data_IF_587739506712
#
_entry.id   IF_587739506712
#
_cell.length_a   1.000
_cell.length_b   1.000
_cell.length_c   1.000
_cell.angle_alpha   90.00
_cell.angle_beta   90.00
_cell.angle_gamma   90.00
#
_symmetry.space_group_name_H-M   'P 1'
#
loop_
_entity.id
_entity.type
_entity.pdbx_description
1 polymer ?
#
# COMPACT_ATOMS: atom_id res chain seq x y z
N UNK A 1 -10.83 11.86 -0.12
CA UNK A 1 -9.87 10.72 0.12
C UNK A 1 -8.73 10.58 1.08
N UNK A 2 -7.57 10.94 0.69
CA UNK A 2 -6.36 11.32 1.56
C UNK A 2 -6.31 12.55 2.27
N UNK A 3 -6.93 13.73 1.57
CA UNK A 3 -6.19 15.31 2.10
C UNK A 3 -6.78 15.12 3.24
N UNK A 4 -7.60 14.72 3.89
CA UNK A 4 -7.84 15.12 5.57
C UNK A 4 -7.29 14.18 6.60
N UNK A 5 -6.43 13.16 5.74
CA UNK A 5 -5.82 12.26 6.74
C UNK A 5 -5.40 12.81 7.84
N UNK A 6 -4.87 13.79 8.09
CA UNK A 6 -3.55 15.13 9.04
C UNK A 6 -4.37 15.35 10.20
N UNK A 7 -5.52 15.59 9.17
CA UNK A 7 -7.03 16.33 10.01
C UNK A 7 -7.44 15.17 11.05
N UNK A 8 -7.66 13.83 10.45
CA UNK A 8 -8.48 12.99 11.15
C UNK A 8 -7.60 12.10 12.16
N UNK A 9 -6.05 11.82 11.83
CA UNK A 9 -4.66 11.15 12.47
C UNK A 9 -5.08 11.45 14.06
N UNK A 10 -5.06 12.83 14.69
CA UNK A 10 -5.02 13.14 16.21
C UNK A 10 -6.17 12.64 16.76
N UNK A 11 -7.24 12.18 16.11
CA UNK A 11 -7.99 10.82 17.04
C UNK A 11 -8.23 9.58 16.81
N UNK A 12 -7.11 8.83 16.28
CA UNK A 12 -6.97 7.70 15.93
C UNK A 12 -6.40 6.98 16.81
N UNK A 13 -6.67 6.10 17.36
CA UNK A 13 -6.12 5.25 17.86
C UNK A 13 -4.93 3.95 17.14
N UNK A 14 -5.40 3.62 16.58
CA UNK A 14 -5.12 2.30 15.56
C UNK A 14 -5.15 2.61 14.03
N UNK A 15 -4.36 2.01 13.53
CA UNK A 15 -4.92 1.54 12.18
C UNK A 15 -4.72 0.18 12.04
N UNK A 16 -5.61 -0.20 10.81
CA UNK A 16 -5.92 -1.49 10.66
C UNK A 16 -5.95 -1.42 9.38
N UNK A 17 -5.12 -2.21 8.33
CA UNK A 17 -5.66 -2.83 6.92
C UNK A 17 -5.11 -4.17 6.78
N UNK A 18 -5.85 -4.50 5.23
CA UNK A 18 -5.61 -6.24 5.05
C UNK A 18 -4.36 -5.78 4.00
N UNK A 19 -3.59 -6.74 3.73
CA UNK A 19 -2.20 -7.13 2.77
C UNK A 19 -2.87 -8.11 1.83
N UNK A 20 -2.15 -7.47 0.67
CA UNK A 20 -2.22 -8.09 -0.20
C UNK A 20 -0.97 -9.44 -0.48
N UNK A 21 -0.30 -9.03 0.30
CA UNK A 21 1.11 -9.86 0.71
C UNK A 21 2.16 -9.42 1.35
N UNK A 22 2.53 -10.06 2.44
CA UNK A 22 3.58 -9.99 3.68
C UNK A 22 4.91 -10.31 2.49
N UNK A 23 6.00 -9.59 2.78
CA UNK A 23 7.44 -10.11 1.75
C UNK A 23 8.24 -10.92 2.73
N UNK A 24 9.32 -11.39 1.60
CA UNK A 24 10.13 -12.08 2.65
C UNK A 24 11.53 -10.67 3.78
N UNK A 25 11.48 -10.03 3.29
CA UNK A 25 12.21 -8.30 4.12
C UNK A 25 11.33 -7.81 5.03
N UNK A 26 9.74 -8.30 5.28
CA UNK A 26 8.96 -7.65 5.85
C UNK A 26 8.19 -6.40 5.45
N UNK A 27 8.49 -6.47 3.96
CA UNK A 27 7.64 -5.29 3.60
C UNK A 27 6.33 -5.59 3.04
N UNK A 28 5.29 -4.45 3.30
CA UNK A 28 3.54 -5.23 3.04
C UNK A 28 2.85 -4.34 1.44
N UNK A 29 2.84 -5.06 0.66
CA UNK A 29 1.91 -4.57 -0.60
C UNK A 29 0.61 -5.08 -0.04
N UNK A 30 0.16 -3.43 -0.22
CA UNK A 30 -1.16 -3.27 -0.08
C UNK A 30 -2.15 -2.33 -1.00
N UNK A 31 -3.14 -1.60 -1.24
CA UNK A 31 -3.21 -1.19 -2.29
C UNK A 31 -2.80 0.46 -2.36
N UNK A 32 -2.78 1.16 -2.75
CA UNK A 32 -2.29 2.79 -3.47
C UNK A 32 -2.91 3.69 -2.44
N UNK A 33 -1.96 4.12 -1.36
CA UNK A 33 -2.72 5.25 -0.59
C UNK A 33 -2.51 4.41 0.73
N UNK A 34 -1.99 3.28 1.02
CA UNK A 34 -1.43 2.26 2.20
C UNK A 34 -0.15 2.98 2.92
N UNK A 35 0.37 3.38 2.19
CA UNK A 35 2.31 3.49 2.66
C UNK A 35 2.05 4.85 3.41
N UNK A 36 1.57 6.03 2.66
CA UNK A 36 1.30 7.32 3.25
C UNK A 36 0.09 7.25 4.11
N UNK A 37 -0.97 6.40 4.71
CA UNK A 37 -1.78 6.23 6.14
C UNK A 37 -0.67 5.57 7.16
N UNK A 38 0.10 4.43 6.51
CA UNK A 38 1.28 4.21 7.66
C UNK A 38 2.15 5.07 7.86
N UNK A 39 2.72 6.03 6.75
CA UNK A 39 3.49 6.99 6.99
C UNK A 39 3.04 8.79 7.95
N UNK A 40 1.95 8.72 7.60
CA UNK A 40 1.29 9.57 8.78
C UNK A 40 1.19 9.02 9.88
N UNK A 41 0.20 8.09 9.78
CA UNK A 41 0.03 7.02 11.38
C UNK A 41 1.13 7.06 12.15
N UNK A 42 2.61 6.84 11.77
CA UNK A 42 3.42 6.47 12.10
C UNK A 42 4.31 7.88 13.36
N UNK A 43 3.85 9.10 12.23
CA UNK A 43 3.99 10.60 12.88
C UNK A 43 3.22 10.86 13.83
N UNK A 44 1.99 10.24 14.24
CA UNK A 44 0.98 10.65 15.10
C UNK A 44 1.49 9.57 16.01
N UNK A 45 2.41 8.78 16.04
CA UNK A 45 2.67 7.63 16.59
C UNK A 45 1.44 6.52 16.92
N UNK A 46 0.87 6.55 16.11
CA UNK A 46 -0.66 5.45 16.01
C UNK A 46 0.15 4.05 15.52
N UNK A 47 -0.13 3.15 16.03
CA UNK A 47 0.24 1.55 16.11
C UNK A 47 -0.72 1.13 14.09
N UNK A 48 0.34 0.38 13.55
CA UNK A 48 -0.09 0.07 12.05
C UNK A 48 -0.03 -1.47 12.07
N UNK A 49 -1.50 -1.88 12.12
CA UNK A 49 -1.75 -3.53 12.57
C UNK A 49 -1.79 -3.88 10.79
N UNK A 50 -1.43 -5.03 10.33
CA UNK A 50 -1.49 -5.66 9.20
C UNK A 50 -2.44 -6.84 9.39
N UNK A 51 -3.54 -6.97 8.42
CA UNK A 51 -3.92 -8.22 8.54
C UNK A 51 -3.46 -9.05 7.29
N UNK A 52 -2.88 -10.06 7.27
CA UNK A 52 -2.07 -11.17 6.48
C UNK A 52 -2.63 -12.09 6.45
N UNK A 53 -3.21 -13.60 6.08
CA UNK A 53 -3.41 -14.60 5.72
C UNK A 53 -1.63 -14.84 5.52
N UNK A 54 -1.32 -16.42 6.13
CA UNK A 54 0.26 -16.90 6.02
C UNK A 54 -0.03 -17.55 4.78
N UNK A 55 -0.99 -17.73 3.52
CA UNK A 55 -1.20 -18.02 2.39
C UNK A 55 -0.21 -16.83 1.49
N UNK A 56 -1.16 -15.54 1.86
CA UNK A 56 -0.71 -14.44 0.96
C UNK A 56 0.97 -14.05 1.27
N UNK A 57 1.99 -14.84 1.63
CA UNK A 57 3.27 -14.55 1.95
C UNK A 57 3.72 -14.59 0.78
N UNK A 58 5.38 -14.10 0.52
CA UNK A 58 5.94 -13.88 -0.82
C UNK A 58 7.54 -14.10 -0.38
N UNK A 59 8.01 -14.81 -1.27
CA UNK A 59 9.61 -15.04 -1.03
C UNK A 59 9.95 -13.74 -1.56
N UNK A 60 9.11 -13.07 -2.34
CA UNK A 60 9.88 -12.25 -2.98
C UNK A 60 10.14 -10.28 -2.07
N UNK A 61 10.64 -9.53 -2.10
CA UNK A 61 11.29 -8.86 -1.86
C UNK A 61 11.46 -6.96 -2.17
N UNK A 62 10.22 -6.78 -2.64
CA UNK A 62 10.19 -5.39 -2.89
C UNK A 62 11.14 -4.31 -1.96
N UNK A 63 11.32 -3.22 -2.70
CA UNK A 63 12.09 -2.55 -1.97
C UNK A 63 11.50 -0.93 -2.22
N UNK A 64 10.57 -0.95 -3.30
CA UNK A 64 9.53 0.14 -4.05
C UNK A 64 8.22 -0.08 -4.74
N UNK A 65 7.38 0.46 -4.89
CA UNK A 65 6.08 0.68 -5.43
C UNK A 65 6.23 0.48 -7.33
N UNK A 66 7.51 0.27 -8.02
CA UNK A 66 7.45 0.78 -9.25
C UNK A 66 7.58 -0.79 -10.25
N UNK A 67 8.89 -1.13 -9.69
CA UNK A 67 9.44 -2.51 -10.52
C UNK A 67 8.20 -3.05 -10.21
N UNK A 68 7.37 -3.91 -9.49
CA UNK A 68 6.34 -4.87 -9.57
C UNK A 68 4.96 -3.95 -9.04
N UNK A 69 4.56 -4.08 -9.74
CA UNK A 69 3.02 -3.15 -9.93
C UNK A 69 1.79 -3.32 -10.72
N UNK A 70 0.85 -3.09 -10.58
CA UNK A 70 -0.28 -3.51 -11.74
C UNK A 70 -0.51 -2.20 -11.74
N UNK A 71 -0.84 -2.23 -13.64
CA UNK A 71 -1.14 -1.00 -14.50
C UNK A 71 -2.40 -1.12 -14.27
N UNK A 72 -3.16 0.05 -14.14
CA UNK A 72 -4.46 0.86 -14.03
C UNK A 72 -4.86 0.93 -15.66
N UNK A 73 -6.48 0.72 -15.69
CA UNK A 73 -6.34 1.99 -16.86
C UNK A 73 -6.32 3.50 -16.49
N UNK A 74 -5.34 3.75 -17.19
CA UNK A 74 -5.23 5.59 -17.14
C UNK A 74 -6.45 6.26 -17.43
N UNK A 75 -7.49 5.99 -17.78
CA UNK A 75 -8.36 6.85 -18.54
C UNK A 75 -9.60 6.72 -16.95
N UNK A 76 -9.08 6.07 -16.32
CA UNK A 76 -10.03 5.43 -14.84
C UNK A 76 -10.06 6.90 -13.59
N UNK A 77 -8.75 7.23 -13.91
CA UNK A 77 -8.02 8.58 -13.32
C UNK A 77 -8.64 9.53 -13.50
N UNK A 78 -9.76 9.80 -14.51
CA UNK A 78 -10.31 10.99 -15.63
C UNK A 78 -11.70 11.13 -14.99
N UNK A 79 -11.67 12.12 -13.63
CA UNK A 79 -13.40 12.03 -14.03
C UNK A 79 -14.51 13.02 -14.66
N UNK A 80 -15.28 12.58 -15.78
CA UNK A 80 -15.77 13.27 -17.08
C UNK A 80 -16.27 14.35 -16.63
N UNK A 81 -16.36 14.35 -15.80
CA UNK A 81 -17.84 15.70 -15.07
C UNK A 81 -16.90 16.85 -14.69
N UNK A 82 -15.16 16.69 -14.42
CA UNK A 82 -14.60 17.64 -13.87
C UNK A 82 -13.68 18.39 -14.39
N UNK A 83 -14.00 20.45 -14.60
CA UNK A 83 -13.63 21.04 -16.06
C UNK A 83 -12.65 21.28 -16.27
N UNK A 84 -11.16 20.40 -15.39
CA UNK A 84 -9.52 20.16 -15.45
C UNK A 84 -9.50 19.04 -16.67
N UNK A 85 -10.35 18.39 -17.10
CA UNK A 85 -10.30 17.04 -17.84
C UNK A 85 -9.92 18.25 -19.18
N UNK A 86 -10.64 19.28 -19.62
CA UNK A 86 -10.01 19.39 -21.36
C UNK A 86 -8.68 19.71 -21.11
N UNK A 87 -7.63 19.61 -20.45
CA UNK A 87 -6.31 19.96 -20.73
C UNK A 87 -5.69 18.63 -20.90
N UNK A 88 -6.25 17.13 -20.57
CA UNK A 88 -5.86 16.15 -20.57
C UNK A 88 -6.18 15.20 -21.45
N UNK A 89 -7.43 15.50 -21.35
CA UNK A 89 -8.57 14.33 -22.64
C UNK A 89 -7.91 14.13 -24.31
N UNK A 90 -6.76 14.85 -24.64
CA UNK A 90 -6.17 14.07 -25.53
C UNK A 90 -5.03 13.64 -25.05
N UNK A 91 -4.47 13.23 -24.13
CA UNK A 91 -3.34 13.19 -23.30
C UNK A 91 -2.15 11.98 -24.24
N UNK A 92 -2.85 10.55 -24.89
CA UNK A 92 -2.77 9.93 -25.84
C UNK A 92 -1.80 10.10 -26.98
N UNK A 93 -2.25 11.80 -27.15
CA UNK A 93 -1.82 12.59 -28.73
C UNK A 93 -0.50 13.14 -28.06
N UNK A 94 -0.19 13.47 -27.06
CA UNK A 94 0.44 14.50 -26.79
C UNK A 94 2.04 13.70 -26.17
N UNK A 95 2.79 13.69 -26.51
CA UNK A 95 4.62 13.24 -26.17
C UNK A 95 4.97 14.00 -24.83
N UNK A 96 4.56 14.85 -24.50
CA UNK A 96 4.52 15.36 -22.98
C UNK A 96 3.94 14.86 -21.58
N UNK A 97 2.58 14.19 -21.88
CA UNK A 97 1.90 13.84 -21.17
C UNK A 97 1.77 12.61 -20.87
N UNK A 98 1.99 11.73 -19.78
CA UNK A 98 1.46 10.40 -19.74
C UNK A 98 0.63 10.34 -18.49
N UNK A 99 -0.66 9.34 -18.89
CA UNK A 99 -1.07 9.25 -17.35
C UNK A 99 -1.06 8.06 -16.96
N UNK A 100 -0.87 7.48 -15.58
CA UNK A 100 -0.40 6.41 -14.80
C UNK A 100 -1.17 6.06 -13.34
N UNK A 101 -1.61 5.02 -13.86
CA UNK A 101 -2.79 4.59 -12.76
C UNK A 101 -2.00 3.03 -12.38
N UNK A 102 -1.61 3.17 -10.78
CA UNK A 102 -0.81 2.01 -10.33
C UNK A 102 -2.09 1.93 -8.96
N UNK A 103 -1.66 0.14 -8.70
CA UNK A 103 -2.97 -0.59 -7.77
C UNK A 103 -2.06 -0.38 -6.48
N UNK A 104 -0.99 -0.91 -7.06
CA UNK A 104 -0.63 -1.04 -4.97
C UNK A 104 0.54 -0.43 -4.43
N UNK A 105 0.85 0.09 -3.62
CA UNK A 105 1.60 0.45 -2.56
C UNK A 105 2.54 -0.33 -1.69
N UNK A 106 3.97 -0.10 -1.42
CA UNK A 106 4.92 -0.93 -1.19
C UNK A 106 5.12 -0.15 0.36
N UNK A 107 4.69 -0.80 1.55
CA UNK A 107 5.16 0.03 3.02
C UNK A 107 6.48 -0.83 3.79
N UNK A 108 6.82 0.15 4.01
CA UNK A 108 8.13 -0.68 5.00
C UNK A 108 8.11 -0.81 6.10
N UNK A 109 8.90 -2.23 6.45
CA UNK A 109 8.57 -2.99 7.99
C UNK A 109 8.30 -2.10 8.98
N UNK A 110 9.05 -0.79 8.84
CA UNK A 110 9.81 -0.04 10.15
C UNK A 110 8.53 0.98 10.59
N UNK A 111 7.78 0.68 9.61
CA UNK A 111 6.03 1.73 9.94
C UNK A 111 4.63 0.60 10.50
N UNK A 112 5.32 -0.97 10.29
CA UNK A 112 4.12 -1.80 10.48
C UNK A 112 4.36 -2.19 12.06
N UNK A 113 3.63 -2.05 13.27
CA UNK A 113 3.53 -2.22 13.95
C UNK A 113 3.19 -3.91 14.25
N UNK A 114 2.83 -4.70 13.85
CA UNK A 114 2.27 -6.18 13.87
C UNK A 114 1.54 -6.91 13.07
N UNK A 115 1.48 -8.07 12.84
CA UNK A 115 0.70 -8.88 11.87
C UNK A 115 0.09 -9.77 12.14
N UNK A 116 -1.21 -9.65 12.21
CA UNK A 116 -2.12 -10.41 12.32
C UNK A 116 -2.52 -11.26 11.14
N UNK A 117 -2.32 -12.62 11.93
CA UNK A 117 -2.19 -14.24 10.96
C UNK A 117 -3.44 -15.33 12.06
N UNK A 118 -3.53 -16.30 11.05
CA UNK A 118 -4.10 -17.30 11.63
C UNK A 118 -3.11 -17.69 12.86
N UNK A 119 -1.91 -17.94 12.46
CA UNK A 119 -0.73 -18.45 13.64
C UNK A 119 -0.71 -17.31 14.77
N UNK A 120 -1.53 -16.39 14.57
CA UNK A 120 -1.16 -15.26 16.07
C UNK A 120 -0.72 -13.93 15.56
N UNK A 121 -0.32 -13.18 16.31
CA UNK A 121 0.00 -12.44 16.26
C UNK A 121 1.76 -12.18 16.31
N UNK A 122 2.44 -11.53 14.94
CA UNK A 122 4.04 -11.89 14.33
C UNK A 122 4.34 -10.57 14.27
N UNK A 123 5.63 -10.31 14.22
CA UNK A 123 6.14 -9.14 13.70
C UNK A 123 6.16 -9.64 12.04
N UNK A 124 6.60 -8.49 11.29
CA UNK A 124 6.52 -8.54 9.87
C UNK A 124 7.84 -9.36 9.17
N UNK A 125 8.72 -9.30 10.28
CA UNK A 125 10.45 -9.69 10.28
C UNK A 125 10.29 -11.33 10.07
N UNK A 126 9.12 -11.70 10.76
CA UNK A 126 8.71 -13.50 10.99
C UNK A 126 8.32 -13.72 9.26
N UNK A 127 8.19 -12.98 8.17
CA UNK A 127 7.67 -13.60 7.25
C UNK A 127 8.56 -15.09 7.17
N UNK A 128 10.09 -14.76 6.68
CA UNK A 128 10.72 -15.77 5.84
C UNK A 128 10.46 -17.18 7.03
N UNK A 129 10.41 -17.08 8.46
CA UNK A 129 10.39 -17.99 8.86
C UNK A 129 9.14 -18.71 8.30
N UNK A 130 8.04 -18.37 8.59
CA UNK A 130 6.81 -18.74 8.32
C UNK A 130 6.45 -19.26 6.95
N UNK A 131 7.30 -18.34 5.69
CA UNK A 131 7.70 -19.40 5.17
C UNK A 131 8.12 -20.56 4.53
N UNK A 132 9.36 -20.78 5.54
CA UNK A 132 10.00 -22.12 5.59
C UNK A 132 9.02 -23.36 6.14
N UNK A 133 8.11 -23.03 6.70
CA UNK A 133 7.09 -23.99 7.91
C UNK A 133 6.57 -24.58 6.41
N UNK A 134 6.18 -23.63 5.66
CA UNK A 134 5.14 -23.93 4.66
C UNK A 134 5.53 -24.85 3.49
N UNK A 135 6.78 -24.84 3.08
CA UNK A 135 7.89 -25.32 1.85
C UNK A 135 8.03 -26.86 2.92
#
# INVERSE_FOLDING_TARGET
GLNALSTVMGSVTKIIICADSLQSNGAVLSQIGSAMIATVGNYYHVPFLICCETYNFSERAQMDAFVYNELGDPDDILDPNHESIQHVKNWKDNPRITLLNLFYDVIQPKYVTAVLTELGIIPCSSAPVVLRIKN
#
